data_IF_544714311209
#
_entry.id   IF_544714311209
#
_cell.length_a   1.000
_cell.length_b   1.000
_cell.length_c   1.000
_cell.angle_alpha   90.00
_cell.angle_beta   90.00
_cell.angle_gamma   90.00
#
_symmetry.space_group_name_H-M   'P 1'
#
loop_
_entity.id
_entity.type
_entity.pdbx_description
1 polymer ?
#
# COMPACT_ATOMS: atom_id res chain seq x y z
N UNK A 1 -11.65 -3.06 20.07
CA UNK A 1 -10.34 -4.04 19.36
C UNK A 1 -9.72 -3.03 18.22
N UNK A 2 -8.78 -2.37 18.61
CA UNK A 2 -8.05 -1.56 17.23
C UNK A 2 -8.02 -2.62 16.05
N UNK A 3 -8.45 -1.74 14.86
CA UNK A 3 -8.56 -2.18 13.79
C UNK A 3 -6.49 -2.63 13.44
N UNK A 4 -6.44 -3.76 13.23
CA UNK A 4 -4.87 -4.02 12.66
C UNK A 4 -4.62 -3.24 11.51
N UNK A 5 -3.49 -2.50 11.08
CA UNK A 5 -3.42 -2.09 10.28
C UNK A 5 -2.61 -2.69 8.88
N UNK A 6 -3.14 -3.40 8.12
CA UNK A 6 -2.71 -4.03 6.90
C UNK A 6 -2.50 -3.74 5.43
N UNK A 7 -1.79 -3.99 4.98
CA UNK A 7 -1.12 -3.67 3.60
C UNK A 7 -0.82 -4.41 3.00
N UNK A 8 -0.48 -4.41 1.37
CA UNK A 8 -0.04 -5.38 0.52
C UNK A 8 0.52 -4.49 -0.55
N UNK A 9 1.38 -4.96 -1.13
CA UNK A 9 2.16 -4.32 -2.20
C UNK A 9 1.26 -5.26 -3.97
N UNK A 10 1.39 -4.89 -4.59
CA UNK A 10 0.68 -5.41 -5.97
C UNK A 10 1.68 -4.55 -7.13
N UNK A 11 2.30 -5.57 -7.76
CA UNK A 11 3.26 -5.65 -8.73
C UNK A 11 2.48 -6.06 -10.74
N UNK A 12 2.38 -5.65 -11.06
CA UNK A 12 1.49 -5.93 -12.53
C UNK A 12 0.03 -6.12 -12.27
N UNK A 13 -0.85 -5.76 -11.09
CA UNK A 13 -1.77 -6.12 -10.66
C UNK A 13 -1.86 -7.50 -10.19
N UNK A 14 -0.84 -8.40 -9.28
CA UNK A 14 -1.01 -8.74 -8.61
C UNK A 14 -0.21 -8.73 -7.26
N UNK A 15 -1.10 -9.34 -6.14
CA UNK A 15 0.03 -9.51 -5.06
C UNK A 15 0.91 -10.13 -4.98
N UNK A 16 1.92 -9.18 -4.34
CA UNK A 16 3.76 -9.71 -4.30
C UNK A 16 4.12 -9.94 -2.92
N UNK A 17 3.46 -9.04 -1.85
CA UNK A 17 3.46 -9.17 -0.55
C UNK A 17 2.94 -8.59 0.49
N UNK A 18 2.65 -8.90 1.44
CA UNK A 18 1.31 -8.04 2.52
C UNK A 18 2.30 -8.07 4.01
N UNK A 19 1.77 -7.35 4.93
CA UNK A 19 2.31 -7.06 6.11
C UNK A 19 0.98 -6.51 6.82
N UNK A 20 1.15 -7.19 8.03
CA UNK A 20 0.06 -6.55 9.24
C UNK A 20 0.70 -6.12 10.81
N UNK A 21 -0.29 -5.31 11.40
CA UNK A 21 0.62 -5.21 12.74
C UNK A 21 0.59 -3.47 12.77
N UNK A 22 1.72 -3.47 13.95
CA UNK A 22 2.22 -1.93 14.48
C UNK A 22 2.51 -1.50 13.21
N UNK A 23 3.69 -2.36 12.83
CA UNK A 23 4.88 -1.82 11.71
C UNK A 23 4.41 -2.15 10.47
N UNK A 24 3.34 -2.48 10.13
CA UNK A 24 3.15 -2.85 8.73
C UNK A 24 3.42 -1.85 7.95
N UNK A 25 3.24 -0.36 8.06
CA UNK A 25 3.79 0.61 6.76
C UNK A 25 4.97 0.39 6.70
N UNK A 26 6.40 0.37 7.30
CA UNK A 26 7.67 0.42 7.83
C UNK A 26 7.97 -1.16 6.76
N UNK A 27 6.86 -1.68 7.34
CA UNK A 27 7.51 -3.31 6.67
C UNK A 27 6.74 -3.15 4.62
N UNK A 28 5.92 -2.63 4.53
CA UNK A 28 5.50 -2.20 3.47
C UNK A 28 6.10 -1.53 2.17
N UNK A 29 6.79 -0.71 3.50
CA UNK A 29 7.41 0.66 2.13
C UNK A 29 8.70 -0.08 2.30
N UNK A 30 9.71 -0.52 3.07
CA UNK A 30 10.73 -1.47 3.08
C UNK A 30 10.23 -2.88 1.30
N UNK A 31 9.14 -3.48 1.53
CA UNK A 31 9.15 -4.24 0.57
C UNK A 31 8.64 -3.16 -0.81
N UNK A 32 8.10 -1.80 -0.86
CA UNK A 32 8.16 -1.42 -2.15
C UNK A 32 9.35 -0.66 -2.37
N UNK A 33 10.30 -0.51 -2.10
CA UNK A 33 11.51 -0.05 -2.17
C UNK A 33 12.15 -1.43 -2.70
N UNK A 34 12.11 -2.85 -2.50
CA UNK A 34 12.58 -3.83 -3.00
C UNK A 34 12.29 -4.05 -3.71
N UNK A 35 10.73 -4.28 -4.17
CA UNK A 35 10.15 -4.77 -5.53
C UNK A 35 10.50 -3.55 -6.44
N UNK A 36 10.37 -2.21 -6.17
CA UNK A 36 10.27 -1.26 -7.02
C UNK A 36 11.82 -1.14 -8.26
N UNK A 37 12.40 -2.31 -7.47
CA UNK A 37 13.47 -2.78 -8.55
C UNK A 37 13.34 -2.86 -9.95
N UNK A 38 12.22 -4.13 -10.15
CA UNK A 38 11.80 -5.38 -10.55
C UNK A 38 10.69 -4.12 -11.79
N UNK A 39 10.35 -3.47 -11.59
CA UNK A 39 9.34 -2.67 -12.26
C UNK A 39 8.67 -2.01 -11.14
N UNK A 40 7.28 -1.38 -11.47
CA UNK A 40 6.03 -0.35 -11.05
C UNK A 40 5.44 -0.95 -10.00
N UNK A 41 5.49 -0.70 -8.84
CA UNK A 41 5.10 -1.28 -7.68
C UNK A 41 3.47 -0.33 -7.13
N UNK A 42 2.33 -0.83 -6.60
CA UNK A 42 1.68 0.00 -5.74
C UNK A 42 1.27 -0.48 -4.25
N UNK A 43 1.38 0.32 -3.81
CA UNK A 43 0.69 -0.08 -2.46
C UNK A 43 -1.08 -0.05 -2.18
N UNK A 44 -1.43 -0.93 -1.07
CA UNK A 44 -2.67 -0.76 -1.15
C UNK A 44 -3.09 -1.30 0.36
N UNK A 45 -4.09 -0.21 1.36
CA UNK A 45 -4.33 -0.27 2.89
C UNK A 45 -5.52 -1.10 3.02
N UNK A 46 -5.68 -2.26 3.55
CA UNK A 46 -7.01 -2.65 3.91
C UNK A 46 -7.72 -2.01 5.33
N UNK A 47 -9.14 -0.85 4.63
CA UNK A 47 -9.79 -0.34 5.12
C UNK A 47 -11.43 -0.69 5.15
N UNK A 48 -11.94 -0.99 5.84
CA UNK A 48 -13.44 -1.22 6.36
C UNK A 48 -13.88 -2.54 5.33
N UNK A 49 -12.95 -3.71 5.28
CA UNK A 49 -12.99 -4.41 4.70
C UNK A 49 -12.41 -4.52 2.94
N UNK A 50 -12.20 -3.34 2.72
CA UNK A 50 -11.78 -3.28 1.08
C UNK A 50 -10.17 -2.74 0.91
N UNK A 51 -9.72 -3.25 0.31
CA UNK A 51 -7.98 -2.86 -0.34
C UNK A 51 -8.58 -1.51 -1.11
N UNK A 52 -7.85 -0.38 -0.68
CA UNK A 52 -7.83 0.95 -1.21
C UNK A 52 -6.53 1.60 -1.97
N UNK A 53 -5.92 1.83 -2.66
CA UNK A 53 -4.61 2.93 -3.18
C UNK A 53 -4.42 3.42 -2.07
N UNK A 54 -3.11 3.39 -1.52
CA UNK A 54 -1.93 4.24 -0.73
C UNK A 54 -0.81 4.77 -1.21
N UNK A 55 -0.28 5.94 -0.65
CA UNK A 55 -1.50 6.63 -0.14
C UNK A 55 -3.04 7.20 -0.72
N UNK A 56 -3.91 7.66 -0.19
CA UNK A 56 -5.00 8.28 -0.68
C UNK A 56 -4.37 8.93 -1.41
N UNK A 57 -5.05 9.10 -2.91
CA UNK A 57 -4.70 10.17 -3.80
C UNK A 57 -4.80 11.20 -3.15
N UNK A 58 -4.11 12.14 -3.24
CA UNK A 58 -4.55 14.14 -2.39
C UNK A 58 -5.24 14.19 -3.81
N UNK A 59 -6.35 14.82 -3.28
CA UNK A 59 -6.97 15.45 -4.49
C UNK A 59 -6.33 16.36 -5.04
N UNK A 60 -5.44 16.07 -6.50
CA UNK A 60 -5.03 17.50 -7.54
C UNK A 60 -6.01 18.51 -7.37
N UNK A 61 -5.92 19.84 -6.37
CA UNK A 61 -6.44 21.09 -6.50
C UNK A 61 -6.31 21.34 -8.08
N UNK A 62 -7.76 21.66 -8.96
CA UNK A 62 -7.95 22.29 -9.54
C UNK A 62 -6.49 23.64 -10.02
N UNK A 63 -5.83 23.11 -10.78
CA UNK A 63 -4.74 24.56 -11.16
C UNK A 63 -5.56 25.19 -12.34
N UNK A 64 -6.46 26.46 -12.05
CA UNK A 64 -7.06 27.23 -12.83
C UNK A 64 -5.97 27.80 -13.80
#
# INVERSE_FOLDING_TARGET
MSERLRFRLVQGGIPVAWSEGPRAYDEIMHYAVVYSQDGPVKIQAHERGKWRPWPPRLRKEPTQ
#
